data_IF_443110550198
#
_entry.id   IF_443110550198
#
_cell.length_a   1.000
_cell.length_b   1.000
_cell.length_c   1.000
_cell.angle_alpha   90.00
_cell.angle_beta   90.00
_cell.angle_gamma   90.00
#
_symmetry.space_group_name_H-M   'P 1'
#
loop_
_entity.id
_entity.type
_entity.pdbx_description
1 polymer ?
#
# COMPACT_ATOMS: atom_id res chain seq x y z
N UNK A 1 -27.15 16.70 -34.18
CA UNK A 1 -26.97 16.07 -33.01
C UNK A 1 -25.72 16.51 -32.24
N UNK A 2 -25.68 16.83 -30.58
CA UNK A 2 -24.73 17.23 -30.13
C UNK A 2 -23.60 15.78 -30.41
N UNK A 3 -22.35 15.99 -30.83
CA UNK A 3 -21.66 15.03 -30.57
C UNK A 3 -21.13 14.41 -29.26
N UNK A 4 -21.16 12.68 -29.59
CA UNK A 4 -21.29 11.81 -28.53
C UNK A 4 -20.04 11.88 -27.91
N UNK A 5 -19.94 12.79 -26.68
CA UNK A 5 -18.05 12.90 -26.73
C UNK A 5 -17.68 11.63 -25.79
N UNK A 6 -16.97 11.25 -25.75
CA UNK A 6 -16.52 9.90 -24.91
C UNK A 6 -16.20 9.87 -23.56
N UNK A 7 -16.91 8.86 -22.92
CA UNK A 7 -17.27 9.29 -21.56
C UNK A 7 -15.89 8.76 -20.55
N UNK A 8 -15.13 7.82 -21.27
CA UNK A 8 -13.74 7.08 -20.87
C UNK A 8 -12.56 6.84 -22.30
N UNK A 9 -11.89 7.06 -22.09
CA UNK A 9 -10.60 6.93 -22.80
C UNK A 9 -9.60 5.45 -22.46
N UNK A 10 -9.96 4.47 -23.18
CA UNK A 10 -8.88 3.17 -22.41
C UNK A 10 -7.87 2.75 -23.58
N UNK A 11 -6.70 2.99 -22.60
CA UNK A 11 -5.74 2.53 -23.55
C UNK A 11 -5.83 0.71 -23.40
N UNK A 12 -5.47 0.08 -24.70
CA UNK A 12 -5.53 -1.16 -24.28
C UNK A 12 -3.78 -1.92 -24.59
N UNK A 13 -3.09 -3.15 -24.10
CA UNK A 13 -2.09 -3.38 -24.53
C UNK A 13 -1.90 -4.46 -24.33
N UNK A 14 -1.00 -5.18 -25.64
CA UNK A 14 -0.67 -6.19 -25.78
C UNK A 14 -0.23 -7.39 -24.19
N UNK A 15 0.97 -6.80 -23.40
CA UNK A 15 1.45 -7.33 -22.71
C UNK A 15 1.30 -6.85 -21.51
N UNK A 16 1.88 -7.52 -19.85
CA UNK A 16 1.75 -6.49 -18.70
C UNK A 16 2.36 -5.17 -18.78
N UNK A 17 2.43 -4.79 -18.18
CA UNK A 17 3.63 -3.57 -17.61
C UNK A 17 3.34 -2.70 -19.18
N UNK A 18 1.86 -2.43 -20.13
CA UNK A 18 1.60 -0.97 -20.70
C UNK A 18 2.73 -1.65 -22.30
N UNK A 19 3.44 -3.26 -22.33
CA UNK A 19 4.07 -3.40 -23.44
C UNK A 19 3.87 -3.88 -24.67
N UNK A 20 4.11 -4.36 -25.81
CA UNK A 20 3.99 -4.95 -26.80
C UNK A 20 2.64 -3.75 -27.89
N UNK A 21 1.47 -4.32 -28.24
CA UNK A 21 0.65 -3.34 -29.32
C UNK A 21 -0.05 -3.15 -28.49
N UNK A 22 -0.55 -1.48 -28.82
CA UNK A 22 -1.46 -0.51 -28.15
C UNK A 22 -2.39 -0.35 -28.45
N UNK A 23 -3.64 -0.35 -28.40
CA UNK A 23 -4.98 0.43 -29.06
C UNK A 23 -5.91 1.27 -27.72
N UNK A 24 -6.48 1.86 -28.34
CA UNK A 24 -7.51 3.10 -28.07
C UNK A 24 -8.86 2.27 -27.66
N UNK A 25 -9.80 2.55 -26.97
CA UNK A 25 -11.24 1.98 -26.70
C UNK A 25 -12.23 3.38 -26.44
N UNK A 26 -13.08 4.15 -27.25
CA UNK A 26 -13.65 5.19 -26.62
C UNK A 26 -15.10 4.96 -26.48
N UNK A 27 -15.63 3.86 -26.95
CA UNK A 27 -17.23 3.06 -27.33
C UNK A 27 -16.73 1.85 -27.32
N UNK A 28 -18.50 1.11 -26.96
CA UNK A 28 -18.44 0.17 -26.49
C UNK A 28 -17.62 -0.87 -27.90
N UNK A 29 -17.13 -2.02 -27.50
CA UNK A 29 -16.12 -2.90 -28.43
C UNK A 29 -16.81 -4.32 -28.73
N UNK A 30 -17.87 -5.04 -29.31
CA UNK A 30 -18.17 -6.28 -29.19
C UNK A 30 -17.54 -6.94 -29.20
N UNK A 31 -16.66 -6.84 -30.37
CA UNK A 31 -15.27 -7.69 -30.61
C UNK A 31 -14.31 -6.71 -30.50
N UNK A 32 -13.03 -7.28 -29.43
CA UNK A 32 -11.53 -6.49 -29.44
C UNK A 32 -10.98 -7.26 -30.55
N UNK A 33 -11.27 -8.18 -31.23
CA UNK A 33 -10.53 -8.42 -32.58
C UNK A 33 -10.55 -7.70 -33.65
N UNK A 34 -11.56 -6.74 -33.48
CA UNK A 34 -11.67 -5.08 -34.69
C UNK A 34 -10.72 -4.41 -34.23
N UNK A 35 -10.12 -4.48 -33.24
CA UNK A 35 -9.43 -3.49 -32.81
C UNK A 35 -7.67 -4.04 -32.50
N UNK A 36 -7.63 -5.33 -33.47
CA UNK A 36 -6.42 -6.21 -33.60
C UNK A 36 -5.89 -6.98 -31.76
N UNK A 37 -6.90 -7.40 -31.40
CA UNK A 37 -6.26 -8.13 -30.23
C UNK A 37 -7.33 -9.01 -30.24
N UNK A 38 -6.58 -10.49 -29.89
CA UNK A 38 -7.51 -11.18 -29.78
C UNK A 38 -6.86 -12.57 -28.60
N UNK A 39 -7.62 -12.44 -27.22
CA UNK A 39 -7.19 -12.93 -25.83
C UNK A 39 -6.07 -12.40 -25.33
N UNK A 40 -5.33 -11.36 -25.81
CA UNK A 40 -3.74 -10.87 -26.04
C UNK A 40 -4.19 -9.67 -25.01
N UNK A 41 -4.85 -8.98 -24.49
CA UNK A 41 -4.72 -8.33 -23.57
C UNK A 41 -4.35 -8.37 -22.32
N UNK A 42 -3.09 -7.70 -21.93
CA UNK A 42 -2.56 -7.66 -20.72
C UNK A 42 -2.64 -7.13 -19.66
N UNK A 43 -2.35 -5.43 -20.09
CA UNK A 43 -2.28 -4.41 -19.64
C UNK A 43 -3.00 -3.54 -19.90
N UNK A 44 -3.80 -2.30 -18.92
CA UNK A 44 -4.48 -1.21 -19.38
C UNK A 44 -4.37 0.37 -18.94
N UNK A 45 -4.91 1.10 -19.49
CA UNK A 45 -4.64 2.53 -18.74
C UNK A 45 -6.17 3.46 -19.47
N UNK A 46 -7.14 3.63 -18.06
CA UNK A 46 -8.23 4.41 -18.19
C UNK A 46 -8.27 5.72 -18.06
N UNK A 47 -8.57 6.36 -18.45
CA UNK A 47 -8.74 7.87 -18.89
C UNK A 47 -9.91 9.01 -18.46
N UNK A 48 -10.52 9.70 -18.02
CA UNK A 48 -11.51 10.13 -18.23
C UNK A 48 -11.68 11.14 -19.58
N UNK A 49 -12.52 10.61 -20.16
CA UNK A 49 -13.01 11.19 -21.24
C UNK A 49 -13.94 12.57 -21.39
N UNK A 50 -14.03 13.73 -22.50
CA UNK A 50 -14.59 14.59 -22.40
C UNK A 50 -16.13 14.84 -21.57
N UNK A 51 -16.71 13.48 -21.84
CA UNK A 51 -17.80 13.38 -21.48
C UNK A 51 -18.25 12.80 -19.76
N UNK A 52 -17.22 12.69 -19.32
CA UNK A 52 -17.34 11.90 -17.74
C UNK A 52 -17.91 12.77 -17.07
N UNK A 53 -17.78 13.58 -17.28
CA UNK A 53 -18.81 14.75 -16.19
C UNK A 53 -20.16 15.02 -16.47
N UNK A 54 -20.73 14.42 -17.45
CA UNK A 54 -22.04 14.61 -17.58
C UNK A 54 -22.85 13.71 -17.29
N UNK A 55 -22.66 12.83 -16.20
CA UNK A 55 -23.28 11.61 -15.32
C UNK A 55 -23.31 10.51 -15.62
N UNK A 56 -23.08 9.95 -14.07
CA UNK A 56 -23.09 8.16 -13.45
C UNK A 56 -21.42 7.79 -13.79
N UNK A 57 -21.24 7.50 -12.45
CA UNK A 57 -19.45 7.11 -12.65
C UNK A 57 -19.42 5.71 -13.01
N UNK A 58 -18.87 6.48 -14.44
CA UNK A 58 -18.90 5.19 -16.26
C UNK A 58 -17.63 4.16 -15.19
N UNK A 59 -17.52 2.83 -15.38
CA UNK A 59 -16.55 2.05 -15.63
C UNK A 59 -16.50 1.53 -17.02
N UNK A 60 -15.03 0.44 -17.25
CA UNK A 60 -14.67 0.13 -18.24
C UNK A 60 -14.98 -1.64 -17.73
N UNK A 61 -16.08 -1.89 -18.12
CA UNK A 61 -15.98 -3.48 -18.53
C UNK A 61 -15.55 -4.25 -19.17
N UNK A 62 -14.57 -5.40 -18.83
CA UNK A 62 -13.84 -6.45 -19.83
C UNK A 62 -14.27 -7.64 -19.46
N UNK A 63 -14.56 -8.40 -21.06
CA UNK A 63 -15.63 -9.49 -21.37
C UNK A 63 -14.78 -10.67 -21.47
N UNK A 64 -14.76 -11.72 -20.97
CA UNK A 64 -14.32 -12.67 -21.27
C UNK A 64 -14.36 -13.40 -22.52
N UNK A 65 -16.22 -13.21 -23.38
CA UNK A 65 -16.52 -13.71 -24.12
C UNK A 65 -17.06 -11.98 -25.23
N UNK A 66 -17.13 -12.38 -26.91
CA UNK A 66 -17.61 -11.45 -27.99
C UNK A 66 -19.31 -11.23 -27.09
N UNK A 67 -19.70 -9.95 -27.06
CA UNK A 67 -21.03 -9.34 -26.96
C UNK A 67 -21.34 -9.14 -25.61
N UNK A 68 -20.54 -8.95 -24.49
CA UNK A 68 -20.82 -8.47 -23.53
C UNK A 68 -21.27 -10.24 -22.91
N UNK A 69 -20.35 -10.88 -22.82
CA UNK A 69 -20.71 -12.28 -22.43
C UNK A 69 -19.53 -12.92 -21.79
N UNK A 70 -20.18 -14.13 -20.86
CA UNK A 70 -19.04 -14.76 -19.90
C UNK A 70 -18.60 -13.64 -18.70
N UNK A 71 -17.34 -14.18 -17.98
CA UNK A 71 -17.15 -13.52 -17.01
C UNK A 71 -16.52 -11.52 -17.12
N UNK A 72 -16.63 -11.11 -16.02
CA UNK A 72 -17.16 -9.38 -16.61
C UNK A 72 -15.94 -9.25 -15.71
N UNK A 73 -15.07 -8.18 -15.79
CA UNK A 73 -13.93 -7.02 -15.10
C UNK A 73 -14.30 -6.04 -14.90
N UNK A 74 -14.78 -5.17 -14.10
CA UNK A 74 -15.33 -3.67 -13.84
C UNK A 74 -14.41 -2.85 -13.77
N UNK A 75 -13.51 -1.61 -14.16
CA UNK A 75 -12.68 -1.29 -13.71
C UNK A 75 -12.69 0.38 -13.80
N UNK A 76 -12.53 0.97 -12.81
CA UNK A 76 -12.47 2.53 -12.84
C UNK A 76 -11.41 3.08 -13.96
N UNK A 77 -11.53 4.52 -14.33
CA UNK A 77 -10.50 5.56 -14.05
C UNK A 77 -9.25 5.00 -13.26
N UNK A 78 -8.07 4.69 -13.97
CA UNK A 78 -6.66 4.26 -13.03
C UNK A 78 -5.48 3.63 -13.86
N UNK A 79 -4.35 2.76 -13.87
CA UNK A 79 -3.42 2.21 -14.39
C UNK A 79 -3.24 0.87 -14.07
N UNK A 80 -3.30 0.00 -14.54
CA UNK A 80 -3.49 -1.66 -14.53
C UNK A 80 -2.46 -1.92 -15.46
N UNK A 81 -1.20 -2.22 -14.27
CA UNK A 81 0.06 -2.88 -14.95
C UNK A 81 -0.21 -4.03 -15.26
N UNK A 82 -1.19 -4.99 -15.13
CA UNK A 82 -1.33 -6.39 -15.23
C UNK A 82 -3.25 -6.68 -14.96
N UNK A 83 -3.38 -7.59 -15.23
CA UNK A 83 -5.06 -8.27 -15.82
C UNK A 83 -4.89 -9.66 -15.26
N UNK A 84 -3.92 -10.28 -14.68
CA UNK A 84 -3.48 -10.91 -14.72
C UNK A 84 -3.41 -11.24 -12.76
N UNK A 85 -3.14 -10.23 -12.36
CA UNK A 85 -3.42 -10.31 -10.78
C UNK A 85 -4.74 -9.13 -10.10
N UNK A 86 -5.58 -8.95 -11.03
CA UNK A 86 -6.93 -8.26 -11.14
C UNK A 86 -7.91 -9.91 -10.74
N UNK A 87 -8.71 -9.37 -9.77
CA UNK A 87 -10.04 -10.16 -9.39
C UNK A 87 -10.55 -11.38 -10.22
N UNK A 88 -9.80 -12.85 -9.97
CA UNK A 88 -10.06 -13.75 -10.20
C UNK A 88 -8.75 -14.17 -11.47
N UNK A 89 -7.59 -13.71 -11.64
CA UNK A 89 -6.90 -13.35 -12.58
C UNK A 89 -7.33 -13.44 -14.13
N UNK A 90 -8.08 -12.42 -14.37
CA UNK A 90 -8.82 -11.96 -15.95
C UNK A 90 -8.20 -12.37 -17.24
N UNK A 91 -6.69 -12.13 -16.41
CA UNK A 91 -5.59 -12.01 -17.19
C UNK A 91 -5.76 -11.73 -19.00
N UNK A 92 -5.57 -12.83 -19.83
CA UNK A 92 -5.67 -12.30 -21.03
C UNK A 92 -6.35 -12.49 -22.12
N UNK A 93 -7.81 -12.94 -21.15
CA UNK A 93 -8.81 -13.52 -21.83
C UNK A 93 -10.04 -12.47 -22.42
N UNK A 94 -9.80 -10.92 -22.81
CA UNK A 94 -10.76 -9.69 -22.70
C UNK A 94 -10.80 -10.46 -23.74
N UNK A 95 -12.37 -10.42 -24.76
CA UNK A 95 -12.90 -10.31 -26.09
C UNK A 95 -13.97 -9.41 -26.11
N UNK A 96 -14.65 -8.41 -25.31
CA UNK A 96 -15.36 -7.51 -25.63
C UNK A 96 -15.25 -6.77 -24.52
N UNK A 97 -15.51 -5.13 -24.92
CA UNK A 97 -15.32 -3.96 -23.54
C UNK A 97 -16.52 -2.97 -23.66
N UNK A 98 -17.05 -2.68 -22.38
CA UNK A 98 -18.15 -1.96 -22.80
C UNK A 98 -17.97 -0.61 -21.54
N UNK A 99 -18.92 0.53 -21.56
CA UNK A 99 -18.29 1.57 -21.15
C UNK A 99 -20.22 1.90 -20.27
N UNK A 100 -19.95 1.54 -19.13
CA UNK A 100 -21.94 1.26 -18.33
C UNK A 100 -21.23 2.32 -17.21
N UNK A 101 -22.01 2.98 -16.87
CA UNK A 101 -22.83 2.93 -15.31
C UNK A 101 -22.67 2.10 -14.17
N UNK A 102 -21.64 1.78 -13.52
CA UNK A 102 -21.77 0.61 -12.72
C UNK A 102 -21.08 0.93 -11.37
N UNK A 103 -21.94 0.47 -10.26
CA UNK A 103 -21.63 0.36 -8.43
C UNK A 103 -20.45 -0.19 -7.97
N UNK A 104 -20.41 -1.55 -8.60
CA UNK A 104 -19.60 -2.54 -8.39
C UNK A 104 -18.32 -2.83 -9.01
N UNK A 105 -17.09 -2.71 -8.16
CA UNK A 105 -15.99 -2.33 -8.95
C UNK A 105 -15.12 -3.96 -8.84
N UNK A 106 -15.06 -4.44 -10.06
CA UNK A 106 -14.26 -5.37 -9.95
C UNK A 106 -12.79 -5.27 -10.14
N UNK A 107 -12.25 -5.23 -8.76
CA UNK A 107 -10.42 -4.75 -8.68
C UNK A 107 -10.65 -3.51 -7.79
N UNK A 108 -9.98 -3.59 -6.72
CA UNK A 108 -9.56 -2.19 -5.80
C UNK A 108 -9.78 -0.92 -6.69
N UNK A 109 -9.89 -0.02 -6.28
CA UNK A 109 -9.99 1.62 -6.90
C UNK A 109 -8.76 1.94 -6.08
N UNK A 110 -7.87 2.06 -7.07
CA UNK A 110 -6.27 2.28 -6.98
C UNK A 110 -6.40 3.34 -7.99
N UNK A 111 -5.84 4.45 -6.69
CA UNK A 111 -4.99 5.76 -7.09
C UNK A 111 -4.70 6.82 -6.20
N UNK A 112 -5.14 6.61 -5.36
CA UNK A 112 -4.97 8.00 -4.36
C UNK A 112 -3.73 8.42 -4.49
N UNK A 113 -3.97 9.99 -5.23
CA UNK A 113 -2.49 10.34 -5.57
C UNK A 113 -3.16 12.62 -4.39
N UNK A 114 -1.58 12.28 -3.21
CA UNK A 114 -1.66 13.61 -2.67
C UNK A 114 -1.32 14.68 -3.34
N UNK A 115 -0.57 14.22 -4.18
CA UNK A 115 -0.37 15.18 -4.96
C UNK A 115 0.06 14.68 -7.06
N UNK A 116 0.07 15.35 -7.65
CA UNK A 116 0.69 15.46 -9.06
C UNK A 116 1.97 16.30 -9.70
N UNK A 117 2.82 15.58 -9.71
CA UNK A 117 4.19 16.40 -9.86
C UNK A 117 4.40 16.28 -11.19
N UNK A 118 4.85 17.44 -12.05
CA UNK A 118 5.11 17.66 -13.42
C UNK A 118 6.27 18.00 -12.94
N UNK A 119 7.45 17.14 -14.02
CA UNK A 119 8.71 17.94 -13.85
C UNK A 119 9.49 18.47 -15.33
N UNK A 120 9.94 19.45 -15.65
CA UNK A 120 9.87 20.02 -16.93
C UNK A 120 11.51 20.28 -16.87
N UNK A 121 11.92 19.44 -18.28
CA UNK A 121 13.72 19.77 -18.28
C UNK A 121 13.41 21.13 -18.90
N UNK A 122 13.10 22.05 -19.59
CA UNK A 122 13.20 23.42 -19.47
C UNK A 122 12.59 24.45 -18.31
N UNK A 123 13.39 25.77 -17.91
CA UNK A 123 12.65 26.73 -17.07
C UNK A 123 11.07 27.04 -18.25
N UNK A 124 10.36 27.67 -16.91
CA UNK A 124 9.37 28.31 -17.19
C UNK A 124 8.07 27.71 -18.11
N UNK A 125 8.35 25.84 -17.53
CA UNK A 125 7.18 24.65 -17.67
C UNK A 125 7.34 24.43 -19.36
N UNK A 126 8.85 24.46 -19.92
CA UNK A 126 9.07 24.44 -20.94
C UNK A 126 9.53 23.04 -21.36
N UNK A 127 9.77 22.51 -22.92
CA UNK A 127 10.89 20.86 -22.78
C UNK A 127 9.67 19.49 -22.79
N UNK A 128 10.19 18.83 -22.48
CA UNK A 128 10.12 17.27 -21.87
C UNK A 128 8.89 17.48 -20.64
N UNK A 129 8.30 17.07 -20.73
CA UNK A 129 7.53 16.87 -19.35
C UNK A 129 7.67 15.67 -18.91
N UNK A 130 7.70 15.66 -17.59
CA UNK A 130 7.54 13.83 -16.48
C UNK A 130 6.53 14.30 -15.78
N UNK A 131 5.68 13.62 -15.52
CA UNK A 131 4.55 13.30 -14.65
C UNK A 131 4.77 12.49 -13.49
N UNK A 132 4.92 12.87 -12.20
CA UNK A 132 5.04 11.68 -11.16
C UNK A 132 4.14 11.79 -10.14
N UNK A 133 3.18 10.73 -9.93
CA UNK A 133 2.03 11.12 -8.75
C UNK A 133 1.98 9.63 -7.78
N UNK A 134 3.26 9.38 -7.81
CA UNK A 134 3.71 8.84 -6.64
C UNK A 134 4.90 8.56 -6.35
N UNK A 135 5.43 7.99 -5.29
CA UNK A 135 7.37 7.78 -5.05
C UNK A 135 7.99 6.88 -6.28
N UNK A 136 8.81 7.60 -6.87
CA UNK A 136 9.70 7.10 -7.60
C UNK A 136 11.45 6.86 -7.17
N UNK A 137 11.76 5.66 -6.85
CA UNK A 137 12.85 5.24 -6.44
C UNK A 137 13.74 5.38 -7.17
N UNK A 138 13.88 5.03 -8.75
CA UNK A 138 14.47 5.51 -9.67
C UNK A 138 13.86 6.08 -11.15
N UNK A 139 14.63 7.49 -11.29
CA UNK A 139 14.37 8.60 -12.59
C UNK A 139 14.90 7.97 -13.12
N UNK A 140 16.00 7.08 -13.34
CA UNK A 140 16.63 6.51 -14.77
C UNK A 140 15.98 6.16 -15.52
N UNK A 141 14.95 5.73 -15.25
CA UNK A 141 14.08 4.56 -16.38
C UNK A 141 12.81 5.51 -16.66
N UNK A 142 12.48 6.78 -16.04
CA UNK A 142 11.70 7.79 -16.35
C UNK A 142 12.02 8.78 -17.46
N UNK A 143 12.90 8.99 -17.98
CA UNK A 143 13.53 9.96 -18.87
C UNK A 143 13.60 11.29 -18.00
N UNK A 144 14.67 12.09 -17.27
CA UNK A 144 15.48 12.90 -17.70
C UNK A 144 16.47 13.50 -16.66
N UNK A 145 17.59 13.59 -16.86
CA UNK A 145 18.34 14.19 -15.58
C UNK A 145 18.34 15.43 -15.26
N UNK A 146 17.68 16.05 -15.39
CA UNK A 146 17.65 17.49 -14.75
C UNK A 146 16.10 18.05 -15.08
N UNK A 147 15.33 18.29 -14.25
CA UNK A 147 14.09 19.60 -13.73
C UNK A 147 14.92 20.94 -13.68
N UNK A 148 14.06 21.74 -14.56
CA UNK A 148 14.88 23.51 -14.57
C UNK A 148 13.50 23.27 -13.89
N UNK A 149 11.98 23.17 -13.73
CA UNK A 149 10.88 24.04 -13.61
C UNK A 149 10.12 22.47 -13.12
N UNK A 150 9.37 23.10 -12.00
CA UNK A 150 8.31 21.83 -11.65
C UNK A 150 7.14 22.58 -10.82
N UNK A 151 6.15 21.75 -10.97
CA UNK A 151 4.92 21.98 -11.06
C UNK A 151 3.70 20.91 -9.88
N UNK A 152 3.59 21.56 -8.89
CA UNK A 152 3.14 20.17 -7.83
C UNK A 152 1.34 20.53 -7.84
N UNK A 153 0.60 19.98 -7.99
CA UNK A 153 -0.75 20.23 -8.09
C UNK A 153 -1.25 19.39 -6.93
N UNK A 154 -2.74 19.81 -6.53
CA UNK A 154 -3.10 19.31 -4.81
C UNK A 154 -3.77 18.03 -5.51
N UNK A 155 -3.57 16.42 -5.41
CA UNK A 155 -4.11 15.71 -5.78
C UNK A 155 -5.45 15.52 -5.43
N UNK A 156 -6.19 14.80 -5.68
CA UNK A 156 -7.69 14.41 -5.23
C UNK A 156 -7.78 13.71 -3.50
N UNK A 157 -6.57 13.14 -3.08
CA UNK A 157 -6.40 12.33 -2.41
C UNK A 157 -5.75 13.17 -1.02
N UNK A 158 -5.20 14.54 -1.38
CA UNK A 158 -4.45 15.55 -0.48
C UNK A 158 -4.78 15.60 0.97
N UNK A 159 -4.06 15.31 2.08
CA UNK A 159 -4.70 15.31 3.54
C UNK A 159 -5.52 16.38 3.48
N UNK A 160 -5.89 17.06 4.62
CA UNK A 160 -6.46 17.96 4.66
C UNK A 160 -5.22 18.90 5.91
N UNK A 161 -4.21 18.25 6.32
CA UNK A 161 -3.26 19.37 6.64
C UNK A 161 -2.29 19.48 5.43
N UNK A 162 -1.91 19.44 4.21
CA UNK A 162 -1.07 19.43 3.43
C UNK A 162 -0.74 18.19 2.97
N UNK A 163 0.18 17.89 1.80
CA UNK A 163 1.37 17.14 1.39
C UNK A 163 2.40 17.27 0.65
N UNK A 164 3.84 16.85 1.23
CA UNK A 164 4.84 17.32 0.75
C UNK A 164 5.56 16.89 -0.19
N UNK A 165 6.43 17.10 -0.76
CA UNK A 165 7.22 16.62 -2.03
C UNK A 165 8.64 16.74 -1.90
N UNK A 166 9.51 15.34 -1.79
CA UNK A 166 10.84 15.91 -1.53
C UNK A 166 11.34 15.27 -2.64
N UNK A 167 12.56 15.31 -3.55
CA UNK A 167 13.55 15.56 -4.33
C UNK A 167 14.90 15.45 -3.89
N UNK A 168 15.46 13.96 -4.42
CA UNK A 168 16.31 13.90 -4.18
C UNK A 168 17.37 13.46 -5.01
N UNK A 169 18.64 13.95 -5.26
CA UNK A 169 19.72 14.07 -6.24
C UNK A 169 20.07 12.51 -6.32
N UNK A 170 19.79 11.23 -5.04
CA UNK A 170 20.05 10.25 -5.88
C UNK A 170 19.18 8.89 -5.64
N UNK A 171 19.25 7.97 -6.10
CA UNK A 171 18.24 7.27 -6.15
C UNK A 171 17.75 6.37 -4.69
N UNK A 172 16.90 5.77 -4.66
CA UNK A 172 16.56 5.10 -3.42
C UNK A 172 16.47 6.37 -2.43
N UNK A 173 15.70 7.45 -2.65
CA UNK A 173 15.59 8.68 -1.72
C UNK A 173 16.77 8.87 -0.90
N UNK A 174 18.45 9.09 -1.31
CA UNK A 174 19.11 9.36 -0.54
C UNK A 174 19.74 10.55 -0.81
N UNK A 175 20.09 10.77 0.61
CA UNK A 175 20.79 12.42 0.59
C UNK A 175 20.02 13.20 0.58
N UNK A 176 20.20 14.80 0.83
CA UNK A 176 19.41 15.77 1.44
C UNK A 176 18.51 15.91 -0.11
N UNK A 177 17.52 16.10 0.72
CA UNK A 177 15.91 16.37 0.23
C UNK A 177 16.01 17.79 -0.42
N UNK A 178 15.55 18.51 -1.28
CA UNK A 178 14.72 19.36 -1.38
C UNK A 178 13.17 19.24 -1.68
N UNK A 179 13.18 20.07 -0.72
CA UNK A 179 11.46 20.15 -0.22
C UNK A 179 10.37 20.69 -0.25
N UNK A 180 9.05 20.31 -0.94
CA UNK A 180 7.94 21.13 -1.34
C UNK A 180 7.06 21.29 -1.00
N UNK A 181 6.68 21.74 -0.02
CA UNK A 181 5.00 21.56 0.99
C UNK A 181 3.93 22.21 -0.11
N UNK A 182 2.99 21.57 -0.03
CA UNK A 182 1.81 21.83 -0.46
C UNK A 182 1.02 22.03 0.45
N UNK A 183 0.45 23.26 0.83
CA UNK A 183 -0.35 23.82 2.29
C UNK A 183 -1.91 23.19 1.79
N UNK A 184 -2.67 23.01 3.05
CA UNK A 184 -4.03 23.07 2.36
C UNK A 184 -4.76 23.58 2.01
N UNK A 185 -4.47 25.32 1.65
CA UNK A 185 -4.69 26.37 0.91
C UNK A 185 -4.29 25.85 -0.76
N UNK A 186 -3.17 25.66 -1.47
CA UNK A 186 -3.03 25.63 -2.27
C UNK A 186 -3.76 24.62 -3.12
N UNK A 187 -3.83 24.86 -4.24
CA UNK A 187 -4.26 24.25 -5.56
C UNK A 187 -3.11 23.85 -6.03
N UNK A 188 -2.11 24.48 -6.25
CA UNK A 188 -1.06 24.34 -7.14
C UNK A 188 0.14 24.75 -6.56
N UNK A 189 1.55 24.43 -6.30
CA UNK A 189 2.77 25.21 -6.02
C UNK A 189 3.56 25.25 -7.38
N UNK A 190 4.15 26.47 -7.76
CA UNK A 190 4.60 26.49 -8.54
C UNK A 190 6.00 27.02 -8.84
N UNK A 191 7.44 25.97 -9.00
CA UNK A 191 8.79 26.89 -9.63
C UNK A 191 9.39 27.00 -10.68
N UNK A 192 8.70 27.73 -11.04
CA UNK A 192 9.04 28.39 -12.52
C UNK A 192 10.76 28.28 -13.49
N UNK A 193 11.56 28.75 -12.19
CA UNK A 193 12.94 28.32 -12.47
C UNK A 193 13.57 27.98 -11.19
N UNK A 194 14.27 26.92 -11.66
CA UNK A 194 14.74 25.82 -10.71
C UNK A 194 16.13 26.82 -9.93
N UNK A 195 17.21 27.33 -10.88
CA UNK A 195 17.93 27.69 -11.05
C UNK A 195 18.54 29.01 -10.18
N UNK A 196 16.82 29.42 -10.17
CA UNK A 196 17.27 30.85 -9.26
C UNK A 196 16.43 30.55 -7.98
N UNK A 197 16.53 29.52 -7.81
CA UNK A 197 16.63 29.25 -5.80
C UNK A 197 17.81 29.39 -5.35
N UNK A 198 17.20 30.09 -3.93
CA UNK A 198 18.89 30.48 -3.19
C UNK A 198 19.14 29.16 -2.63
N UNK A 199 18.26 28.18 -2.30
CA UNK A 199 18.63 26.42 -2.15
C UNK A 199 19.09 25.61 -3.31
N UNK A 200 20.00 24.91 -3.09
CA UNK A 200 20.22 24.31 -4.48
C UNK A 200 19.47 23.04 -4.54
N UNK A 201 18.40 22.78 -5.16
CA UNK A 201 17.55 21.57 -5.84
C UNK A 201 18.81 20.98 -6.44
N UNK A 202 18.79 19.57 -6.47
CA UNK A 202 19.60 18.88 -6.85
C UNK A 202 20.12 19.18 -8.44
N UNK A 203 21.18 18.95 -8.87
CA UNK A 203 21.80 19.27 -10.11
C UNK A 203 21.76 18.04 -11.00
N UNK A 204 20.74 16.53 -10.43
CA UNK A 204 20.69 15.39 -11.27
C UNK A 204 19.26 15.21 -10.15
N UNK A 205 18.14 14.34 -10.71
CA UNK A 205 17.10 13.74 -10.23
C UNK A 205 17.13 12.59 -10.19
N UNK A 206 17.54 11.85 -9.10
CA UNK A 206 17.66 10.01 -9.06
C UNK A 206 16.33 9.67 -7.96
N UNK A 207 15.93 10.22 -7.39
CA UNK A 207 14.50 9.48 -7.22
C UNK A 207 13.59 11.00 -6.03
N UNK A 208 11.82 10.30 -6.61
CA UNK A 208 10.88 11.32 -6.24
C UNK A 208 10.27 10.82 -4.77
N UNK A 209 9.65 11.23 -3.98
CA UNK A 209 9.08 11.14 -2.75
C UNK A 209 8.02 11.62 -2.73
N UNK A 210 6.45 11.64 -2.38
CA UNK A 210 5.47 12.25 -2.34
C UNK A 210 4.62 11.59 -0.79
N UNK A 211 5.16 12.60 0.05
CA UNK A 211 4.26 12.58 1.39
C UNK A 211 3.05 13.26 1.76
N UNK A 212 2.39 12.90 2.66
CA UNK A 212 0.64 13.36 2.51
C UNK A 212 0.37 11.65 2.41
N UNK A 213 0.53 11.24 3.12
CA UNK A 213 -0.03 9.72 3.51
C UNK A 213 -0.23 10.23 4.91
N UNK A 214 -1.63 10.71 5.71
CA UNK A 214 -1.43 10.76 7.13
C UNK A 214 -1.92 9.19 7.04
N UNK A 215 -1.75 8.45 8.00
CA UNK A 215 -2.44 7.24 8.49
C UNK A 215 -3.57 7.48 8.53
N UNK A 216 -4.19 6.71 7.75
CA UNK A 216 -5.82 6.38 7.75
C UNK A 216 -6.19 6.23 8.76
N UNK A 217 -7.22 7.07 9.64
CA UNK A 217 -7.74 6.78 10.93
C UNK A 217 -9.42 5.37 10.25
N UNK A 218 -9.24 5.30 9.06
CA UNK A 218 -10.01 3.71 8.55
C UNK A 218 -9.69 2.67 9.71
N UNK A 219 -8.53 2.20 9.96
CA UNK A 219 -7.96 1.26 10.64
C UNK A 219 -8.54 1.68 12.13
N UNK A 220 -9.26 1.11 12.45
CA UNK A 220 -9.53 1.86 14.13
C UNK A 220 -9.64 0.84 15.25
N UNK A 221 -10.12 -0.14 14.58
CA UNK A 221 -10.78 -1.40 15.48
C UNK A 221 -9.88 -1.95 15.57
N UNK A 222 -9.15 -2.30 16.79
CA UNK A 222 -8.13 -3.51 17.37
C UNK A 222 -9.20 -4.65 17.18
N UNK A 223 -8.43 -5.51 16.68
CA UNK A 223 -9.04 -6.88 16.48
C UNK A 223 -7.94 -7.97 17.22
N UNK A 224 -7.19 -7.91 16.95
CA UNK A 224 -5.73 -8.42 17.69
C UNK A 224 -5.09 -7.45 18.34
N UNK A 225 -4.46 -7.91 19.64
CA UNK A 225 -3.31 -7.07 20.38
C UNK A 225 -2.31 -8.47 21.00
N UNK A 226 -1.08 -8.21 21.43
CA UNK A 226 -0.32 -8.93 22.07
C UNK A 226 1.00 -7.85 22.56
N UNK A 227 0.90 -7.82 23.71
CA UNK A 227 1.80 -6.62 24.39
C UNK A 227 2.95 -7.79 25.24
N UNK A 228 3.17 -8.82 24.50
CA UNK A 228 4.30 -9.95 25.28
C UNK A 228 4.05 -9.55 26.67
N UNK A 229 3.46 -9.59 27.54
CA UNK A 229 2.95 -9.60 29.25
C UNK A 229 2.58 -10.68 29.94
N UNK A 230 2.19 -12.02 29.12
CA UNK A 230 1.67 -13.32 29.40
C UNK A 230 2.74 -14.11 29.41
N UNK A 231 2.12 -15.35 30.49
CA UNK A 231 3.11 -16.34 30.11
C UNK A 231 3.59 -17.64 29.63
N UNK A 232 2.64 -16.78 28.41
CA UNK A 232 2.64 -17.70 26.71
C UNK A 232 2.46 -16.69 25.71
N UNK A 233 3.15 -16.35 24.54
CA UNK A 233 2.48 -15.85 23.34
C UNK A 233 0.91 -15.84 22.97
N UNK A 234 0.04 -15.21 22.61
CA UNK A 234 -0.96 -15.15 22.62
C UNK A 234 -1.25 -16.46 21.41
N UNK A 235 -2.67 -16.73 21.55
CA UNK A 235 -2.96 -17.99 20.64
C UNK A 235 -3.06 -17.24 19.11
N UNK A 236 -3.26 -18.23 17.82
CA UNK A 236 -2.76 -18.13 16.67
C UNK A 236 -1.50 -17.05 16.05
N UNK A 237 -0.19 -17.27 17.22
CA UNK A 237 1.30 -17.18 16.86
C UNK A 237 1.98 -18.39 16.39
N UNK A 238 2.30 -18.30 15.30
CA UNK A 238 3.11 -19.33 14.52
C UNK A 238 4.75 -18.99 14.52
N UNK A 239 5.54 -19.40 15.37
CA UNK A 239 7.05 -19.12 15.47
C UNK A 239 7.96 -20.08 13.85
N UNK A 240 8.51 -19.28 13.76
CA UNK A 240 9.80 -19.97 12.62
C UNK A 240 10.94 -19.51 12.69
N UNK A 241 11.60 -19.98 12.95
CA UNK A 241 13.42 -19.97 13.76
C UNK A 241 14.48 -20.91 12.94
N UNK A 242 14.72 -21.65 11.32
CA UNK A 242 15.14 -21.98 10.63
C UNK A 242 16.87 -22.69 11.90
N UNK A 243 17.15 -21.24 12.13
CA UNK A 243 18.61 -22.29 12.65
C UNK A 243 18.74 -21.77 14.00
N UNK A 244 17.69 -21.47 14.87
CA UNK A 244 17.57 -21.62 16.17
C UNK A 244 18.51 -20.92 17.29
N UNK A 245 18.37 -19.47 16.30
CA UNK A 245 19.13 -18.41 16.52
C UNK A 245 18.29 -17.50 17.98
N UNK A 246 17.01 -17.08 17.95
CA UNK A 246 16.59 -16.37 18.40
C UNK A 246 15.88 -16.39 19.12
N UNK A 247 16.29 -16.07 20.57
CA UNK A 247 15.34 -16.34 21.87
C UNK A 247 14.23 -15.60 22.01
N UNK A 248 12.86 -16.19 22.59
CA UNK A 248 11.66 -15.36 23.07
C UNK A 248 11.27 -15.62 24.78
N UNK A 249 11.39 -14.64 25.71
CA UNK A 249 11.19 -14.95 27.34
C UNK A 249 9.97 -14.43 27.81
N UNK A 250 8.96 -15.47 28.63
CA UNK A 250 8.06 -15.41 29.60
C UNK A 250 7.83 -13.74 29.82
N UNK A 251 6.88 -13.25 30.10
CA UNK A 251 6.31 -11.54 30.83
C UNK A 251 6.99 -10.64 31.24
N UNK A 252 7.82 -10.13 30.51
CA UNK A 252 8.67 -9.35 30.31
C UNK A 252 7.87 -7.90 29.57
N UNK A 253 6.94 -8.22 28.80
CA UNK A 253 6.22 -6.79 28.64
C UNK A 253 7.11 -6.49 27.06
N UNK A 254 7.71 -7.70 26.25
CA UNK A 254 7.88 -6.90 25.07
C UNK A 254 8.45 -8.75 24.19
N UNK A 255 8.92 -8.93 23.10
CA UNK A 255 9.17 -9.87 22.65
C UNK A 255 10.54 -9.33 21.85
N UNK A 256 11.86 -10.14 22.04
CA UNK A 256 12.83 -9.87 21.38
C UNK A 256 13.55 -10.98 20.90
N UNK A 257 13.79 -10.46 19.52
CA UNK A 257 14.44 -11.64 18.32
C UNK A 257 15.84 -11.83 19.07
N UNK A 258 16.93 -12.01 18.90
CA UNK A 258 18.25 -12.36 18.77
C UNK A 258 18.32 -13.45 17.48
N UNK A 259 19.34 -12.38 16.86
CA UNK A 259 20.04 -13.01 15.70
C UNK A 259 21.18 -13.17 14.95
N UNK A 260 21.94 -14.33 14.65
CA UNK A 260 22.71 -14.76 14.67
C UNK A 260 23.25 -14.18 13.21
N UNK A 261 24.48 -14.00 12.44
CA UNK A 261 24.62 -13.76 11.27
C UNK A 261 24.74 -14.77 10.66
N UNK A 262 23.93 -14.19 9.28
CA UNK A 262 23.59 -15.22 7.90
C UNK A 262 22.22 -15.73 7.88
N UNK A 263 21.47 -15.65 9.45
CA UNK A 263 19.67 -15.19 9.35
C UNK A 263 19.16 -14.11 8.83
N UNK A 264 18.70 -14.01 7.22
CA UNK A 264 18.29 -12.86 6.84
C UNK A 264 16.92 -13.45 5.88
N UNK A 265 16.51 -12.33 5.42
CA UNK A 265 15.56 -12.42 4.10
C UNK A 265 16.19 -11.58 2.92
N UNK A 266 17.27 -11.92 2.27
CA UNK A 266 18.23 -11.87 1.34
C UNK A 266 17.40 -12.95 -0.03
N UNK A 267 16.84 -12.22 -1.16
CA UNK A 267 16.51 -12.51 -1.98
C UNK A 267 16.74 -13.80 -2.94
N UNK A 268 16.14 -14.45 -3.41
CA UNK A 268 16.68 -15.81 -4.26
C UNK A 268 17.66 -16.65 -3.04
N UNK A 269 18.16 -16.52 -2.23
CA UNK A 269 18.92 -17.43 -1.67
C UNK A 269 19.32 -17.59 0.12
N UNK A 270 18.45 -16.79 0.40
CA UNK A 270 18.34 -17.15 2.07
C UNK A 270 16.71 -16.64 2.50
N UNK A 271 15.98 -17.50 3.06
CA UNK A 271 14.94 -16.86 4.06
C UNK A 271 14.97 -17.50 5.67
N UNK A 272 15.78 -17.40 5.82
CA UNK A 272 16.54 -18.45 7.33
C UNK A 272 16.31 -17.23 8.90
N UNK A 273 15.81 -16.03 8.07
CA UNK A 273 15.58 -15.20 9.66
C UNK A 273 14.25 -15.59 10.15
N UNK A 274 14.04 -15.49 11.88
CA UNK A 274 13.63 -15.85 12.43
C UNK A 274 12.21 -14.65 12.63
N UNK A 275 11.01 -15.65 13.10
CA UNK A 275 9.85 -14.42 12.65
C UNK A 275 8.68 -15.12 13.52
N UNK A 276 7.62 -14.64 14.12
CA UNK A 276 6.34 -14.75 14.77
C UNK A 276 5.74 -13.83 13.74
N UNK A 277 4.78 -14.75 13.26
CA UNK A 277 3.72 -14.80 12.41
C UNK A 277 2.25 -15.44 12.74
N UNK A 278 0.74 -14.75 12.29
CA UNK A 278 -0.47 -15.29 12.40
C UNK A 278 -1.07 -14.70 11.51
N UNK A 279 -2.16 -15.54 11.07
CA UNK A 279 -3.66 -15.29 9.63
C UNK A 279 -3.59 -13.75 10.09
N UNK A 280 -3.92 -12.83 8.78
CA UNK A 280 -4.93 -12.26 8.81
C UNK A 280 -5.37 -12.06 7.65
N UNK A 281 -7.15 -11.52 7.51
CA UNK A 281 -7.93 -11.67 6.41
C UNK A 281 -8.13 -10.66 5.78
N UNK A 282 -8.55 -10.20 4.75
CA UNK A 282 -8.92 -8.95 3.83
C UNK A 282 -8.12 -7.84 4.08
N UNK A 283 -8.99 -6.77 4.16
CA UNK A 283 -7.61 -5.08 4.54
C UNK A 283 -8.01 -5.16 6.02
N UNK A 284 -5.92 -5.09 6.40
CA UNK A 284 -6.08 -4.37 7.75
C UNK A 284 -4.66 -3.57 7.72
N UNK A 285 -4.64 -2.86 8.86
CA UNK A 285 -3.20 -2.52 9.36
C UNK A 285 -2.88 -3.64 10.80
N UNK A 286 -1.65 -3.60 10.89
CA UNK A 286 -0.70 -4.00 11.50
C UNK A 286 0.37 -3.14 12.06
N UNK A 287 0.71 -2.98 13.63
CA UNK A 287 1.40 -2.11 13.80
C UNK A 287 1.87 -2.79 15.59
N UNK A 288 3.26 -2.13 15.01
CA UNK A 288 4.17 -2.49 15.96
C UNK A 288 4.85 -1.42 16.90
N UNK A 289 5.56 -1.36 18.10
CA UNK A 289 6.99 -0.46 18.64
C UNK A 289 8.15 -1.11 18.87
N UNK A 290 8.78 -0.57 18.11
CA UNK A 290 10.40 -0.99 18.75
C UNK A 290 10.99 0.13 19.44
N UNK A 291 11.40 -0.23 20.23
CA UNK A 291 12.92 0.07 21.85
C UNK A 291 13.70 0.04 20.72
N UNK A 292 14.80 1.44 20.75
CA UNK A 292 15.99 1.32 20.38
C UNK A 292 16.96 1.76 21.67
N UNK A 293 17.61 1.02 22.16
CA UNK A 293 18.45 1.31 23.49
C UNK A 293 19.86 1.08 22.59
N UNK A 294 21.45 1.00 23.62
CA UNK A 294 22.19 0.70 23.36
C UNK A 294 22.86 -0.50 22.69
N UNK A 295 22.20 -1.59 23.84
CA UNK A 295 22.10 -2.57 23.73
C UNK A 295 21.76 -3.51 22.61
N UNK A 296 20.69 -2.85 22.16
CA UNK A 296 20.23 -3.24 21.23
C UNK A 296 20.64 -2.95 19.73
N UNK A 297 20.83 -3.35 18.92
CA UNK A 297 21.36 -3.27 17.34
C UNK A 297 20.14 -3.37 16.49
N UNK A 298 18.75 -2.76 16.28
CA UNK A 298 17.75 -3.49 15.84
C UNK A 298 18.29 -3.66 14.12
N UNK A 299 17.95 -4.83 13.73
CA UNK A 299 17.86 -5.24 12.47
C UNK A 299 16.61 -5.71 12.06
N UNK A 300 15.21 -5.51 11.89
CA UNK A 300 13.87 -6.44 11.55
C UNK A 300 13.00 -5.27 11.82
N UNK A 301 11.30 -5.65 11.41
CA UNK A 301 10.41 -4.87 12.15
C UNK A 301 8.98 -5.80 11.65
N UNK A 302 8.02 -5.29 10.66
CA UNK A 302 7.22 -5.79 10.42
C UNK A 302 6.89 -6.60 9.49
N UNK A 303 6.58 -7.93 9.19
CA UNK A 303 6.25 -8.67 8.13
C UNK A 303 5.05 -8.89 7.52
N UNK A 304 4.94 -8.54 6.02
CA UNK A 304 3.47 -9.08 5.65
C UNK A 304 3.81 -10.53 4.65
N UNK A 305 3.62 -11.86 5.06
CA UNK A 305 4.26 -12.96 4.32
C UNK A 305 3.32 -13.74 3.60
N UNK A 306 3.43 -13.98 2.55
CA UNK A 306 2.71 -14.74 2.36
C UNK A 306 3.42 -15.97 1.41
N UNK A 307 4.70 -16.14 0.44
CA UNK A 307 5.37 -17.49 1.01
C UNK A 307 6.66 -16.72 0.92
N UNK A 308 7.73 -18.14 0.60
CA UNK A 308 9.09 -17.98 -0.32
C UNK A 308 9.22 -17.29 -1.16
N UNK A 309 10.09 -15.94 -1.29
CA UNK A 309 10.00 -15.08 -2.24
C UNK A 309 8.88 -13.76 -2.67
N UNK A 310 7.41 -13.93 -2.23
CA UNK A 310 6.80 -13.05 -2.06
C UNK A 310 6.59 -12.54 -0.48
N UNK A 311 6.82 -11.53 -0.50
CA UNK A 311 6.73 -11.17 1.10
C UNK A 311 7.09 -9.01 1.22
N UNK A 312 6.27 -8.48 1.92
CA UNK A 312 6.43 -7.09 2.25
C UNK A 312 6.87 -6.74 3.56
N UNK A 313 7.89 -6.13 4.08
CA UNK A 313 8.51 -5.91 5.36
C UNK A 313 8.47 -4.32 4.89
N UNK A 314 8.42 -3.65 6.69
CA UNK A 314 9.15 -2.62 7.12
C UNK A 314 9.84 -2.31 8.11
N UNK A 315 10.68 -1.88 8.18
CA UNK A 315 11.80 -2.53 9.22
C UNK A 315 12.93 -1.38 9.06
N UNK A 316 13.16 -1.55 10.75
CA UNK A 316 15.08 -0.39 11.07
C UNK A 316 15.86 -1.59 10.73
N UNK A 317 17.16 -1.08 9.61
CA UNK A 317 18.13 -1.89 10.36
C UNK A 317 19.03 -1.49 11.02
N UNK A 318 19.99 -2.34 10.52
CA UNK A 318 21.14 -1.91 12.25
C UNK A 318 22.06 -0.84 11.94
N UNK A 319 22.48 0.02 12.79
CA UNK A 319 23.64 0.94 12.30
C UNK A 319 24.49 0.76 11.81
N UNK A 320 25.11 -0.42 12.14
CA UNK A 320 26.38 -1.23 11.51
C UNK A 320 26.05 -1.64 9.92
N UNK A 321 24.97 -1.73 9.75
CA UNK A 321 24.45 -2.18 7.92
C UNK A 321 25.48 -1.12 7.23
N UNK A 322 24.89 -1.43 6.41
CA UNK A 322 25.48 -0.19 4.91
C UNK A 322 24.32 1.02 4.82
N UNK A 323 23.17 0.39 5.50
CA UNK A 323 22.07 1.07 4.93
C UNK A 323 21.75 2.08 6.46
N UNK A 324 23.09 1.74 7.35
CA UNK A 324 23.64 2.93 8.30
C UNK A 324 22.22 3.30 9.93
N UNK A 325 20.94 2.49 10.10
CA UNK A 325 20.12 2.85 10.52
C UNK A 325 18.32 3.18 10.20
N UNK A 326 18.61 2.74 8.67
CA UNK A 326 17.59 3.22 7.67
C UNK A 326 16.60 2.83 8.08
N UNK A 327 15.02 3.10 7.90
CA UNK A 327 13.85 2.68 7.76
C UNK A 327 13.50 2.26 6.51
N UNK A 328 13.19 1.24 5.93
CA UNK A 328 12.98 0.80 4.46
C UNK A 328 11.97 -0.11 4.39
N UNK A 329 10.53 0.12 4.00
CA UNK A 329 9.72 -0.44 2.99
C UNK A 329 9.88 -1.16 2.14
N UNK A 330 10.36 -2.55 1.86
CA UNK A 330 10.43 -3.42 0.45
C UNK A 330 9.07 -4.39 0.01
N UNK A 331 8.92 -4.54 -1.26
CA UNK A 331 8.34 -5.26 -1.82
C UNK A 331 9.52 -6.62 -2.34
N UNK A 332 9.06 -7.41 -1.83
CA UNK A 332 9.97 -8.94 -2.65
C UNK A 332 9.46 -9.73 -3.54
N UNK A 333 9.17 -9.71 -4.59
CA UNK A 333 8.47 -10.62 -5.48
C UNK A 333 9.12 -12.05 -6.06
N UNK A 334 8.45 -12.37 -6.62
CA UNK A 334 9.16 -14.40 -7.77
C UNK A 334 9.69 -13.56 -8.78
N UNK A 335 9.11 -12.47 -9.31
CA UNK A 335 9.69 -12.32 -11.05
C UNK A 335 11.01 -11.08 -10.64
N UNK A 336 11.54 -10.56 -9.87
CA UNK A 336 12.98 -10.00 -9.53
C UNK A 336 12.60 -8.35 -9.75
N UNK A 337 13.46 -7.69 -9.46
CA UNK A 337 13.01 -5.99 -9.32
C UNK A 337 13.80 -5.39 -8.55
N UNK A 338 13.87 -4.28 -8.04
CA UNK A 338 14.40 -3.50 -6.74
C UNK A 338 13.72 -3.53 -5.53
N UNK A 339 13.96 -4.31 -4.53
CA UNK A 339 13.05 -4.10 -3.53
C UNK A 339 12.43 -3.50 -2.99
N UNK A 340 13.62 -1.93 -2.85
CA UNK A 340 13.16 -0.99 -2.34
C UNK A 340 11.97 -0.25 -2.99
N UNK A 341 10.98 -0.11 -1.88
CA UNK A 341 9.56 0.74 -2.34
C UNK A 341 9.66 2.45 -1.69
N UNK A 342 10.35 2.25 -0.78
CA UNK A 342 10.47 3.46 -0.21
C UNK A 342 11.13 3.82 1.42
N UNK A 343 11.52 4.81 1.93
CA UNK A 343 12.15 4.76 3.27
C UNK A 343 11.56 5.67 4.04
N UNK A 344 11.51 5.44 5.26
CA UNK A 344 11.29 6.87 6.68
C UNK A 344 12.17 7.69 6.89
N UNK A 345 11.86 8.58 6.35
CA UNK A 345 12.86 9.64 5.77
C UNK A 345 13.10 10.58 7.25
N UNK A 346 14.28 10.93 7.65
CA UNK A 346 14.64 11.31 9.24
C UNK A 346 14.40 10.72 10.42
N UNK A 347 14.46 9.54 10.08
CA UNK A 347 13.70 8.32 11.65
C UNK A 347 15.07 7.40 11.70
N UNK A 348 15.89 7.85 10.57
CA UNK A 348 17.47 7.21 11.10
C UNK A 348 17.75 6.70 12.75
N UNK A 349 17.95 7.56 13.45
CA UNK A 349 18.50 8.09 14.56
C UNK A 349 17.72 8.10 15.59
N UNK A 350 16.27 7.64 15.58
CA UNK A 350 15.25 7.58 16.36
C UNK A 350 15.11 6.29 17.24
N UNK A 351 15.26 6.80 18.51
CA UNK A 351 15.47 6.19 19.66
C UNK A 351 14.01 5.21 20.06
N UNK A 352 13.06 5.25 19.79
CA UNK A 352 11.86 4.63 19.72
C UNK A 352 11.07 4.72 18.17
N UNK A 353 10.57 3.72 17.77
CA UNK A 353 9.89 3.62 16.37
C UNK A 353 8.76 3.06 16.43
N UNK A 354 7.65 3.49 15.80
CA UNK A 354 6.41 2.41 15.62
C UNK A 354 6.11 2.57 14.19
N UNK A 355 6.00 1.53 13.77
CA UNK A 355 5.72 0.63 12.80
C UNK A 355 4.28 0.55 12.33
N UNK A 356 3.89 0.66 11.19
CA UNK A 356 2.93 0.29 10.45
C UNK A 356 2.81 -0.21 9.21
N UNK A 357 1.73 -1.30 8.98
CA UNK A 357 1.97 -1.28 6.93
C UNK A 357 0.07 -1.76 7.57
N UNK A 358 -0.68 -0.86 6.17
CA UNK A 358 -1.75 -0.91 5.77
C UNK A 358 -2.06 -1.58 4.57
N UNK A 359 -3.04 -2.80 4.60
CA UNK A 359 -3.15 -3.52 3.38
C UNK A 359 -4.73 -3.18 2.44
N UNK A 360 -4.86 -2.74 1.61
CA UNK A 360 -5.95 -2.24 0.84
C UNK A 360 -6.32 -3.11 -0.06
N UNK A 361 -7.01 -4.39 -0.20
CA UNK A 361 -7.00 -5.33 -1.00
C UNK A 361 -5.50 -5.82 -1.58
N UNK A 362 -4.95 -5.18 -2.75
CA UNK A 362 -3.41 -5.48 -3.00
C UNK A 362 -2.43 -4.07 -2.81
N UNK A 363 -2.96 -3.05 -2.37
CA UNK A 363 -2.15 -2.18 -2.19
C UNK A 363 -1.93 -2.40 -0.80
N UNK A 364 -0.25 -2.10 -0.26
CA UNK A 364 0.10 -1.95 0.96
C UNK A 364 0.85 -0.45 1.27
N UNK A 365 0.78 0.10 2.32
CA UNK A 365 1.25 1.69 2.65
C UNK A 365 2.20 1.09 4.21
N UNK A 366 3.32 1.61 3.77
CA UNK A 366 4.32 1.32 4.81
C UNK A 366 4.39 2.56 5.66
N UNK A 367 4.53 3.02 6.85
CA UNK A 367 4.36 4.22 8.19
C UNK A 367 5.31 4.05 8.92
N UNK A 368 6.07 4.82 9.11
CA UNK A 368 7.01 4.96 10.57
C UNK A 368 6.86 6.24 11.43
N UNK A 369 6.70 6.32 12.48
CA UNK A 369 6.76 7.36 13.39
C UNK A 369 7.76 7.22 14.61
N UNK A 370 8.46 8.56 15.07
CA UNK A 370 9.29 8.10 16.40
C UNK A 370 8.84 8.61 17.70
N UNK A 371 7.26 9.37 17.32
CA UNK A 371 6.17 9.32 18.15
C UNK A 371 4.73 8.43 18.44
N UNK A 372 4.57 7.89 17.62
CA UNK A 372 3.18 7.47 17.68
C UNK A 372 2.63 8.13 17.42
N UNK A 373 2.06 9.76 16.71
CA UNK A 373 1.20 10.63 16.13
C UNK A 373 1.66 11.03 15.07
N UNK A 374 2.56 11.68 14.66
CA UNK A 374 2.83 11.62 13.29
C UNK A 374 3.74 10.92 12.42
N UNK A 375 2.83 10.74 11.47
CA UNK A 375 3.87 9.55 10.70
C UNK A 375 4.16 9.52 9.09
N UNK A 376 5.40 9.65 9.32
CA UNK A 376 5.81 9.24 7.84
C UNK A 376 5.86 8.42 6.80
N UNK A 377 5.51 8.84 5.95
CA UNK A 377 4.97 7.63 4.75
C UNK A 377 6.27 6.79 4.26
N UNK A 378 6.53 5.69 4.42
CA UNK A 378 7.57 4.56 3.61
C UNK A 378 7.30 4.21 2.14
N UNK A 379 6.32 4.44 1.88
CA UNK A 379 6.03 4.49 0.21
C UNK A 379 4.90 3.25 0.29
N UNK A 380 4.24 2.98 -1.19
CA UNK A 380 3.39 2.02 -1.42
C UNK A 380 4.02 1.52 -1.92
N UNK A 381 3.18 -0.13 -1.93
CA UNK A 381 3.57 -1.21 -3.08
C UNK A 381 2.32 -1.90 -3.08
N UNK A 382 2.31 -2.64 -4.41
CA UNK A 382 1.30 -3.46 -5.17
C UNK A 382 1.98 -4.83 -5.15
N UNK A 383 1.30 -5.80 -4.26
CA UNK A 383 1.25 -6.99 -4.22
C UNK A 383 0.16 -7.57 -4.38
N UNK A 384 -0.31 -8.50 -5.07
CA UNK A 384 -1.28 -9.93 -5.24
C UNK A 384 -0.93 -10.64 -4.42
N UNK A 385 -1.50 -10.66 -2.98
CA UNK A 385 -1.22 -12.03 -1.91
C UNK A 385 -2.74 -11.95 -1.71
N UNK A 386 -2.51 -14.09 -1.49
CA UNK A 386 -3.80 -14.12 -1.05
C UNK A 386 -4.24 -14.03 0.10
N UNK A 387 -5.75 -14.49 0.81
CA UNK A 387 -6.49 -14.60 1.75
C UNK A 387 -6.65 -15.40 2.28
N UNK A 388 -6.68 -16.16 3.34
CA UNK A 388 -5.28 -15.03 4.43
C UNK A 388 -4.08 -14.87 3.83
N UNK A 389 -3.24 -13.80 4.53
CA UNK A 389 -2.12 -13.49 4.30
C UNK A 389 -1.47 -13.69 5.41
N UNK A 390 0.05 -14.04 6.27
CA UNK A 390 0.36 -14.56 7.42
C UNK A 390 1.09 -12.59 7.81
N UNK A 391 0.97 -12.28 8.88
CA UNK A 391 1.25 -11.07 9.33
C UNK A 391 2.09 -11.00 10.61
N UNK A 392 3.07 -10.33 11.00
CA UNK A 392 3.49 -10.45 12.01
C UNK A 392 4.85 -9.59 12.19
N UNK A 393 5.92 -10.22 13.13
CA UNK A 393 7.56 -9.30 13.06
C UNK A 393 8.66 -10.62 12.71
N UNK A 394 9.51 -9.95 12.46
CA UNK A 394 10.69 -10.39 12.37
C UNK A 394 12.08 -9.60 12.72
N UNK A 395 12.89 -10.58 12.60
CA UNK A 395 14.47 -9.83 12.71
C UNK A 395 15.39 -10.92 11.93
N UNK A 396 16.37 -9.66 11.66
CA UNK A 396 17.70 -10.49 10.32
C UNK A 396 19.11 -9.85 10.95
N UNK A 397 20.04 -10.58 10.23
CA UNK A 397 21.41 -10.56 10.70
C UNK A 397 21.77 -10.66 9.67
N UNK A 398 22.16 -9.67 8.59
CA UNK A 398 23.03 -10.23 7.63
C UNK A 398 24.73 -10.44 7.76
N UNK A 399 25.13 -11.57 7.03
CA UNK A 399 26.11 -12.47 7.48
C UNK A 399 27.67 -11.85 7.87
N UNK A 400 27.97 -10.33 7.19
CA UNK A 400 29.10 -9.52 7.64
C UNK A 400 28.53 -8.76 8.35
N UNK A 401 27.38 -8.79 9.63
CA UNK A 401 27.53 -7.71 10.79
C UNK A 401 28.12 -8.39 11.85
N UNK A 402 28.10 -7.84 13.23
CA UNK A 402 27.96 -8.65 14.40
C UNK A 402 26.41 -9.31 15.07
N UNK A 403 25.71 -10.18 15.62
CA UNK A 403 24.65 -10.49 16.16
C UNK A 403 23.46 -9.12 16.16
N UNK A 404 22.43 -8.94 16.14
CA UNK A 404 21.39 -8.11 15.82
C UNK A 404 20.47 -8.54 17.37
N UNK A 405 19.94 -7.74 17.97
CA UNK A 405 18.83 -7.65 18.83
C UNK A 405 17.34 -6.84 18.54
N UNK A 406 16.21 -7.21 18.14
CA UNK A 406 15.11 -6.44 18.02
C UNK A 406 14.12 -6.49 19.02
N UNK A 407 13.81 -6.00 19.77
CA UNK A 407 12.96 -5.83 21.02
C UNK A 407 11.73 -5.32 20.26
N UNK A 408 10.28 -5.98 20.53
CA UNK A 408 9.12 -5.28 20.05
C UNK A 408 8.23 -5.02 21.13
N UNK A 409 7.90 -3.83 21.74
CA UNK A 409 7.21 -3.92 22.68
C UNK A 409 5.40 -4.47 22.43
N UNK A 410 4.93 -4.38 21.26
CA UNK A 410 3.34 -4.92 21.07
C UNK A 410 3.71 -5.24 19.40
N UNK A 411 2.57 -5.66 19.26
CA UNK A 411 1.88 -6.29 18.02
C UNK A 411 0.33 -5.70 18.03
N UNK A 412 0.01 -5.59 16.87
CA UNK A 412 -1.38 -4.73 16.81
C UNK A 412 -2.09 -5.44 15.14
N UNK A 413 -3.63 -6.04 14.94
CA UNK A 413 -4.02 -6.18 13.60
C UNK A 413 -5.10 -5.50 14.01
N UNK A 414 -5.56 -4.41 12.86
CA UNK A 414 -6.49 -3.16 13.20
C UNK A 414 -7.72 -3.51 11.97
N UNK A 415 -8.75 -3.20 12.29
CA UNK A 415 -9.79 -3.13 11.16
C UNK A 415 -10.34 -2.32 10.74
N UNK A 416 -11.34 -2.04 10.09
CA UNK A 416 -12.11 -0.89 9.81
C UNK A 416 -13.36 -1.54 10.90
N UNK A 417 -13.77 -0.44 11.65
CA UNK A 417 -14.64 -0.54 12.31
C UNK A 417 -15.74 -1.33 11.97
N UNK A 418 -16.30 -1.29 10.66
CA UNK A 418 -17.54 -1.75 9.87
C UNK A 418 -17.54 -3.98 9.74
N UNK A 419 -15.49 -4.16 9.53
CA UNK A 419 -15.35 -5.21 9.50
C UNK A 419 -14.85 -5.95 10.32
N UNK A 420 -15.10 -5.18 11.68
CA UNK A 420 -14.78 -5.78 12.92
C UNK A 420 -15.90 -6.85 13.24
N UNK A 421 -15.46 -7.76 13.70
CA UNK A 421 -16.09 -8.76 14.07
C UNK A 421 -17.06 -8.20 15.30
N UNK A 422 -16.98 -7.52 16.10
CA UNK A 422 -17.68 -6.93 17.30
C UNK A 422 -19.05 -5.83 17.06
N UNK A 423 -19.21 -5.58 15.32
CA UNK A 423 -20.43 -4.98 15.08
C UNK A 423 -21.28 -6.16 14.65
N UNK A 424 -21.47 -7.19 15.13
CA UNK A 424 -22.55 -8.21 15.37
C UNK A 424 -23.64 -7.80 16.28
N UNK A 425 -24.01 -6.82 16.47
CA UNK A 425 -25.48 -6.38 17.65
C UNK A 425 -26.17 -5.91 16.57
N UNK A 426 -27.26 -6.73 15.92
CA UNK A 426 -28.34 -6.86 15.44
C UNK A 426 -28.60 -7.74 16.09
N UNK A 427 -29.22 -7.93 17.37
CA UNK A 427 -30.57 -8.62 17.88
C UNK A 427 -31.27 -8.38 17.63
N UNK A 428 -32.21 -9.14 16.52
CA UNK A 428 -33.35 -8.99 16.32
C UNK A 428 -34.25 -8.42 17.57
N UNK A 429 -35.05 -7.43 17.33
CA UNK A 429 -36.32 -6.92 18.65
C UNK A 429 -37.12 -8.38 18.23
N UNK A 430 -36.93 -9.22 19.15
CA UNK A 430 -37.92 -10.23 19.69
C UNK A 430 -37.89 -10.17 21.68
N UNK A 431 -38.33 -8.90 21.93
CA UNK A 431 -39.13 -8.86 23.49
C UNK A 431 -40.12 -9.43 23.10
N UNK A 432 -40.87 -10.93 23.75
CA UNK A 432 -41.92 -10.81 23.71
C UNK A 432 -42.09 -11.08 25.27
N UNK A 433 -43.15 -10.25 25.79
CA UNK A 433 -43.11 -10.54 27.02
C UNK A 433 -43.81 -12.12 27.27
N UNK A 434 -42.84 -12.61 28.81
CA UNK A 434 -43.58 -14.08 29.00
C UNK A 434 -45.06 -13.41 30.30
N UNK A 435 -46.19 -13.60 30.20
CA UNK A 435 -46.64 -14.50 31.21
C UNK A 435 -47.88 -13.07 31.57
N UNK A 436 -49.19 -12.56 30.54
CA UNK A 436 -50.51 -13.20 31.54
C UNK A 436 -51.18 -14.57 31.66
N UNK A 437 -50.79 -14.91 32.81
CA UNK A 437 -51.79 -16.06 33.31
C UNK A 437 -52.82 -15.35 33.92
N UNK A 438 -53.76 -15.59 33.87
CA UNK A 438 -55.23 -16.38 34.38
C UNK A 438 -55.69 -16.05 35.72
N UNK A 439 -56.54 -15.38 35.87
CA UNK A 439 -57.57 -15.43 37.00
C UNK A 439 -58.38 -16.47 37.37
N UNK A 440 -58.42 -16.78 38.40
CA UNK A 440 -58.67 -17.52 39.08
C UNK A 440 -59.87 -16.64 39.68
N UNK A 441 -61.03 -17.28 39.19
CA UNK A 441 -62.83 -16.90 40.19
C UNK A 441 -62.40 -18.43 41.15
N UNK A 442 -62.69 -17.60 42.31
CA UNK A 442 -63.06 -18.32 43.61
C UNK A 442 -64.44 -18.02 44.14
N UNK A 443 -65.47 -18.80 44.12
CA UNK A 443 -66.48 -18.39 44.75
C UNK A 443 -66.73 -18.14 45.99
N UNK A 444 -67.65 -16.75 46.50
CA UNK A 444 -67.93 -17.12 47.69
C UNK A 444 -68.84 -18.61 48.51
N UNK A 445 -68.50 -18.82 49.52
CA UNK A 445 -69.50 -19.22 50.69
C UNK A 445 -69.23 -19.16 51.87
N UNK A 446 -69.56 -18.21 53.33
CA UNK A 446 -70.39 -18.72 54.19
C UNK A 446 -69.62 -19.29 55.12
N UNK A 447 -68.74 -18.60 56.03
CA UNK A 447 -70.21 -17.89 57.64
C UNK A 447 -68.83 -17.51 57.78
#
# INVERSE_FOLDING_TARGET
>A
MPPNLPRLVIEVFQNEWYGGRRGIVIEDTTDTAAIGFRRNISSVRIYKGPGYAAGANHKALFFQDVGYKGRALSLGPGHYQTLHDVSYNFGDVVRSIAIRAESAVDGPVWGTAPAVVDLYDGPWYRGVRTTIVRDEADMARRVTNLARSVRVHKGPDCPPIGCRVQLFAQPLFEGEPFSIDVTPQESIVEIPDVGALPQEMPQTLGSVKIEGWTSSTEFSQVVFQDEFDGTRLREGWEWTDPREGAEWRERQGWLLLRVQPGQDLWRDSNYDAPRLLRPATEDFSVETRLQITDETDPHGGLLVWFRENAFIRLEKTSAQHAFRGDIRFEQHTARGGEPLVGRGIGLAEARQLYLRIERRGNLFSGYASDNGVDWVSCGTAFASMGDPTRVGVHALCPGNMPPTATRFDYFKILKRPEESPLMDSRAPSSYRSPHRARRVNMLRKLT
#
